data_IF_070590998762
#
_entry.id   IF_070590998762
#
_cell.length_a   1.000
_cell.length_b   1.000
_cell.length_c   1.000
_cell.angle_alpha   90.00
_cell.angle_beta   90.00
_cell.angle_gamma   90.00
#
_symmetry.space_group_name_H-M   'P 1'
#
loop_
_entity.id
_entity.type
_entity.pdbx_description
1 polymer ?
#
# COMPACT_ATOMS: atom_id res chain seq x y z
N UNK A 1 8.10 -25.35 -28.09
CA UNK A 1 8.13 -25.37 -26.58
C UNK A 1 9.21 -24.92 -25.59
N UNK A 2 10.31 -24.91 -26.76
CA UNK A 2 11.52 -24.11 -25.86
C UNK A 2 12.28 -22.56 -26.56
N UNK A 3 11.75 -21.56 -26.80
CA UNK A 3 11.82 -20.60 -26.79
C UNK A 3 11.21 -19.25 -26.13
N UNK A 4 10.36 -19.63 -25.85
CA UNK A 4 9.27 -19.20 -24.88
C UNK A 4 9.98 -19.01 -23.46
N UNK A 5 10.81 -19.95 -23.40
CA UNK A 5 11.28 -19.80 -21.70
C UNK A 5 12.91 -19.33 -21.96
N UNK A 6 13.32 -19.51 -23.52
CA UNK A 6 14.64 -18.55 -23.47
C UNK A 6 14.22 -17.13 -23.49
N UNK A 7 13.44 -16.57 -23.93
CA UNK A 7 13.21 -14.99 -23.67
C UNK A 7 12.46 -14.57 -22.45
N UNK A 8 11.46 -15.67 -21.81
CA UNK A 8 11.02 -15.19 -20.55
C UNK A 8 12.15 -14.96 -19.36
N UNK A 9 12.94 -15.03 -19.86
CA UNK A 9 14.61 -14.74 -18.73
C UNK A 9 14.71 -12.89 -18.83
N UNK A 10 14.45 -12.65 -19.92
CA UNK A 10 14.99 -11.33 -19.99
C UNK A 10 13.57 -9.96 -19.30
N UNK A 11 13.57 -9.37 -18.68
CA UNK A 11 12.25 -8.21 -17.95
C UNK A 11 11.41 -8.84 -18.20
N UNK A 12 10.74 -9.81 -18.36
CA UNK A 12 8.98 -10.35 -18.15
C UNK A 12 9.10 -10.84 -16.45
N UNK A 13 9.56 -11.74 -16.72
CA UNK A 13 10.07 -12.10 -14.97
C UNK A 13 10.32 -11.18 -13.83
N UNK A 14 11.22 -9.92 -14.31
CA UNK A 14 11.31 -8.69 -13.24
C UNK A 14 9.84 -8.50 -13.50
N UNK A 15 8.75 -8.35 -14.04
CA UNK A 15 7.51 -7.68 -14.02
C UNK A 15 6.74 -8.41 -13.32
N UNK A 16 6.91 -9.96 -13.23
CA UNK A 16 6.03 -11.00 -12.48
C UNK A 16 6.62 -11.11 -11.19
N UNK A 17 8.25 -10.91 -10.78
CA UNK A 17 8.52 -10.46 -9.41
C UNK A 17 8.41 -9.77 -9.12
N UNK A 18 8.25 -8.38 -9.25
CA UNK A 18 8.10 -6.98 -8.88
C UNK A 18 6.75 -7.11 -8.70
N UNK A 19 5.42 -7.73 -9.58
CA UNK A 19 4.01 -7.60 -9.08
C UNK A 19 3.49 -8.97 -8.36
N UNK A 20 4.82 -9.84 -7.68
CA UNK A 20 4.66 -10.72 -6.28
C UNK A 20 4.61 -9.76 -5.26
N UNK A 21 5.94 -8.89 -5.51
CA UNK A 21 6.75 -8.18 -4.24
C UNK A 21 5.28 -6.90 -4.05
N UNK A 22 4.77 -6.23 -4.81
CA UNK A 22 3.50 -5.73 -4.79
C UNK A 22 2.47 -5.89 -4.43
N UNK A 23 2.26 -7.53 -4.77
CA UNK A 23 0.65 -7.69 -4.26
C UNK A 23 1.29 -8.16 -2.61
N UNK A 24 2.61 -8.32 -2.09
CA UNK A 24 2.84 -8.73 -0.58
C UNK A 24 2.66 -7.46 -0.35
N UNK A 25 3.15 -6.18 -0.37
CA UNK A 25 3.29 -4.85 0.16
C UNK A 25 1.31 -4.63 0.12
N UNK A 26 0.71 -4.61 -1.22
CA UNK A 26 -0.84 -4.24 -0.64
C UNK A 26 -1.46 -5.54 0.18
N UNK A 27 -1.06 -6.64 0.50
CA UNK A 27 -1.40 -7.54 1.62
C UNK A 27 -0.99 -7.37 2.36
N UNK A 28 0.34 -6.81 3.58
CA UNK A 28 -0.03 -5.88 3.97
C UNK A 28 -0.06 -3.97 4.72
N UNK A 29 -0.55 -3.46 3.40
CA UNK A 29 -1.09 -2.29 3.74
C UNK A 29 -2.74 -2.30 3.86
N UNK A 30 -3.37 -3.52 3.23
CA UNK A 30 -4.69 -3.91 3.58
C UNK A 30 -4.59 -4.32 5.04
N UNK A 31 -3.84 -5.53 5.59
CA UNK A 31 -3.81 -6.13 7.01
C UNK A 31 -3.48 -4.63 7.75
N UNK A 32 -3.06 -3.72 7.53
CA UNK A 32 -2.57 -2.71 8.73
C UNK A 32 -3.95 -1.85 8.22
N UNK A 33 -4.47 -1.36 7.58
CA UNK A 33 -5.60 -0.35 7.30
C UNK A 33 -6.85 -1.36 8.32
N UNK A 34 -6.78 -2.38 8.27
CA UNK A 34 -7.90 -3.76 8.53
C UNK A 34 -7.67 -3.38 10.38
N UNK A 35 -6.33 -3.28 10.90
CA UNK A 35 -5.65 -3.63 11.97
C UNK A 35 -6.25 -1.83 12.55
N UNK A 36 -5.88 -0.82 11.86
CA UNK A 36 -6.22 0.31 12.79
C UNK A 36 -7.89 0.93 12.76
N UNK A 37 -8.76 0.11 11.93
CA UNK A 37 -10.05 0.32 11.57
C UNK A 37 -10.83 -0.34 12.63
N UNK A 38 -10.44 -0.98 12.85
CA UNK A 38 -10.92 -2.02 14.49
C UNK A 38 -10.93 -1.74 15.69
N UNK A 39 -9.33 -1.01 15.80
CA UNK A 39 -8.86 -0.08 16.81
C UNK A 39 -9.72 1.21 17.04
N UNK A 40 -9.76 2.02 15.92
CA UNK A 40 -10.26 3.64 16.35
C UNK A 40 -12.10 2.84 16.16
N UNK A 41 -12.29 2.06 15.44
CA UNK A 41 -14.15 2.20 15.84
C UNK A 41 -14.63 1.94 17.36
N UNK A 42 -13.49 0.83 17.83
CA UNK A 42 -14.16 0.42 18.77
C UNK A 42 -13.74 1.85 20.10
N UNK A 43 -12.75 2.69 20.13
CA UNK A 43 -12.60 3.97 20.83
C UNK A 43 -13.70 5.32 20.51
N UNK A 44 -14.43 5.02 19.19
CA UNK A 44 -15.53 5.78 18.64
C UNK A 44 -16.64 5.30 18.86
N UNK A 45 -16.86 3.93 19.08
CA UNK A 45 -18.49 3.17 19.30
C UNK A 45 -18.76 2.73 20.89
N UNK A 46 -18.64 3.52 21.86
CA UNK A 46 -18.59 2.77 22.87
C UNK A 46 -20.34 2.89 23.82
N UNK A 47 -22.06 2.38 23.33
CA UNK A 47 -22.57 2.54 24.02
C UNK A 47 -22.53 1.99 25.48
N UNK A 48 -22.34 2.46 26.60
CA UNK A 48 -23.19 1.68 27.64
C UNK A 48 -22.80 0.62 28.18
N UNK A 49 -22.13 0.69 28.80
CA UNK A 49 -21.67 -0.33 30.64
C UNK A 49 -20.70 -0.31 31.26
N UNK A 50 -21.53 0.11 32.80
CA UNK A 50 -20.30 0.92 33.46
C UNK A 50 -18.87 -0.64 34.45
N UNK A 51 -18.88 -1.58 34.11
CA UNK A 51 -18.29 -1.93 34.56
C UNK A 51 -16.95 -2.59 33.13
N UNK A 52 -17.33 -2.23 32.03
CA UNK A 52 -16.59 -2.62 30.54
C UNK A 52 -15.57 -0.92 30.71
N UNK A 53 -15.99 -0.12 31.61
CA UNK A 53 -15.05 1.14 31.68
C UNK A 53 -13.85 1.40 32.72
N UNK A 54 -14.04 0.44 33.22
CA UNK A 54 -12.71 0.10 34.63
C UNK A 54 -11.59 -0.34 33.84
N UNK A 55 -11.75 -1.88 33.11
CA UNK A 55 -11.20 -2.43 32.24
C UNK A 55 -10.45 -1.84 30.84
N UNK A 56 -11.84 -1.13 29.98
CA UNK A 56 -11.27 0.02 29.29
C UNK A 56 -10.16 0.74 29.83
N UNK A 57 -10.28 0.94 30.81
CA UNK A 57 -9.45 2.49 31.50
C UNK A 57 -7.88 2.25 31.40
N UNK A 58 -7.69 0.92 32.28
CA UNK A 58 -6.08 0.64 32.63
C UNK A 58 -5.81 0.36 30.98
N UNK A 59 -6.72 -0.36 29.91
CA UNK A 59 -6.19 -0.26 28.75
C UNK A 59 -5.98 1.01 28.26
N UNK A 60 -7.07 2.09 28.10
CA UNK A 60 -6.88 3.07 27.44
C UNK A 60 -5.57 4.20 28.00
N UNK A 61 -5.21 4.19 28.75
CA UNK A 61 -4.03 5.00 28.99
C UNK A 61 -2.74 4.19 28.92
N UNK A 62 -3.00 3.13 28.00
CA UNK A 62 -1.79 2.73 27.31
C UNK A 62 -1.85 2.72 25.94
N UNK A 63 -3.47 3.12 25.38
CA UNK A 63 -3.52 3.87 23.93
C UNK A 63 -2.69 4.86 23.73
N UNK A 64 -1.52 4.90 24.22
CA UNK A 64 -1.09 6.27 24.21
C UNK A 64 -0.91 7.15 22.40
N UNK A 65 -1.68 8.31 22.75
CA UNK A 65 -1.83 9.18 21.06
C UNK A 65 -0.36 8.78 20.21
N UNK A 66 0.51 8.89 20.73
CA UNK A 66 2.00 8.24 20.14
C UNK A 66 1.97 6.93 19.78
N UNK A 67 1.22 5.89 20.08
CA UNK A 67 0.87 4.73 19.45
C UNK A 67 -0.42 4.93 18.10
N UNK A 68 -1.04 5.28 18.43
CA UNK A 68 -2.08 5.62 17.15
C UNK A 68 -1.61 6.59 16.38
N UNK A 69 -0.47 7.70 16.32
CA UNK A 69 0.12 8.38 15.40
C UNK A 69 1.41 7.60 14.80
N UNK A 70 1.55 6.43 15.41
CA UNK A 70 3.07 5.62 15.22
C UNK A 70 2.04 4.51 13.93
N UNK A 71 0.89 4.16 14.43
CA UNK A 71 0.34 3.45 13.58
C UNK A 71 -0.18 4.04 12.05
N UNK A 72 -1.00 4.84 12.31
CA UNK A 72 -1.32 6.08 11.14
C UNK A 72 -0.09 5.97 10.26
N UNK A 73 1.47 6.72 10.76
CA UNK A 73 2.65 7.03 10.41
C UNK A 73 3.13 5.79 9.15
N UNK A 74 2.76 4.08 10.06
CA UNK A 74 2.88 2.94 9.65
C UNK A 74 2.13 2.20 8.33
N UNK A 75 0.81 3.00 8.15
CA UNK A 75 -0.21 2.56 7.21
C UNK A 75 0.28 3.37 5.86
N UNK A 76 -0.04 4.88 6.47
CA UNK A 76 0.70 5.85 5.60
C UNK A 76 2.02 5.57 4.72
N UNK A 77 2.77 5.30 5.26
CA UNK A 77 4.06 4.89 4.67
C UNK A 77 3.86 3.15 4.06
N UNK A 78 3.41 2.13 4.32
CA UNK A 78 3.09 0.85 3.64
C UNK A 78 1.78 1.33 2.34
N UNK A 79 1.41 2.25 2.15
CA UNK A 79 0.49 2.90 1.31
C UNK A 79 0.69 3.62 0.28
N UNK A 80 1.46 4.92 0.44
CA UNK A 80 2.54 5.70 -0.35
C UNK A 80 3.81 4.46 -1.00
N UNK A 81 4.35 3.54 -0.25
CA UNK A 81 4.95 2.49 -1.03
C UNK A 81 4.77 1.92 -1.97
N UNK A 82 3.32 0.75 -1.93
CA UNK A 82 2.35 0.37 -3.10
C UNK A 82 2.37 1.31 -3.57
N UNK A 83 1.40 2.43 -3.92
CA UNK A 83 0.87 3.36 -5.06
C UNK A 83 2.39 3.52 -5.70
N UNK A 84 3.41 4.05 -5.47
CA UNK A 84 4.66 4.43 -5.67
C UNK A 84 4.95 3.40 -6.97
N UNK A 85 4.94 2.09 -6.36
CA UNK A 85 5.74 0.90 -6.31
C UNK A 85 4.57 0.41 -7.94
N UNK A 86 3.35 0.46 -7.98
CA UNK A 86 2.11 0.00 -8.42
C UNK A 86 2.34 1.18 -9.85
N UNK A 87 3.03 2.37 -9.71
CA UNK A 87 3.31 3.64 -10.60
C UNK A 87 4.53 3.25 -11.51
N UNK A 88 5.10 2.13 -11.12
CA UNK A 88 6.59 1.64 -12.13
C UNK A 88 6.52 0.52 -13.06
N UNK A 89 5.37 0.26 -12.91
CA UNK A 89 4.56 -0.87 -13.51
C UNK A 89 5.14 -0.16 -15.01
N UNK A 90 4.23 0.27 -15.50
CA UNK A 90 4.12 1.11 -17.11
C UNK A 90 5.46 1.52 -17.56
N UNK A 91 6.13 2.08 -16.13
CA UNK A 91 7.80 2.44 -16.95
C UNK A 91 7.96 1.44 -16.90
N UNK A 92 8.23 0.10 -16.61
CA UNK A 92 8.94 -1.29 -16.73
C UNK A 92 8.35 -1.53 -18.03
N UNK A 93 7.06 -1.10 -17.99
CA UNK A 93 6.25 -1.55 -19.80
C UNK A 93 7.85 -0.94 -21.09
N UNK A 94 7.83 0.49 -20.46
CA UNK A 94 8.62 1.03 -21.78
C UNK A 94 10.17 0.66 -21.69
N UNK A 95 10.75 0.55 -20.74
CA UNK A 95 12.14 -0.54 -20.42
C UNK A 95 11.90 -1.80 -21.32
N UNK A 96 11.04 -2.09 -21.36
CA UNK A 96 11.32 -3.44 -22.10
C UNK A 96 11.03 -3.08 -23.24
N UNK A 97 10.05 -2.26 -23.85
CA UNK A 97 10.58 -1.79 -25.28
C UNK A 97 11.82 -1.12 -25.88
N UNK A 98 12.26 -0.03 -24.71
CA UNK A 98 13.99 0.72 -25.27
C UNK A 98 14.74 -0.95 -25.37
N UNK A 99 15.02 -1.46 -24.30
CA UNK A 99 15.73 -3.12 -24.29
C UNK A 99 15.88 -3.42 -25.68
N UNK A 100 14.52 -3.74 -26.15
CA UNK A 100 14.25 -5.04 -26.59
C UNK A 100 14.59 -4.12 -28.53
N UNK A 101 14.65 -2.89 -28.59
CA UNK A 101 15.31 -2.06 -29.69
C UNK A 101 16.21 -1.95 -29.51
N UNK A 102 17.15 -1.73 -28.65
CA UNK A 102 18.41 -1.79 -28.58
C UNK A 102 18.98 -3.54 -28.95
N UNK A 103 18.40 -4.63 -28.53
CA UNK A 103 18.99 -5.85 -29.01
C UNK A 103 18.67 -5.73 -30.41
N UNK A 104 17.57 -5.48 -30.77
CA UNK A 104 17.60 -5.60 -32.74
C UNK A 104 18.20 -4.72 -33.34
N UNK A 105 18.94 -3.41 -32.91
CA UNK A 105 20.13 -2.88 -33.63
C UNK A 105 21.33 -3.31 -33.20
N UNK A 106 21.55 -4.24 -32.33
CA UNK A 106 22.61 -5.14 -32.12
C UNK A 106 22.92 -6.41 -32.70
N UNK A 107 21.83 -7.15 -33.17
CA UNK A 107 21.48 -7.84 -34.08
C UNK A 107 19.95 -8.30 -34.54
N UNK A 108 19.86 -8.08 -36.24
CA UNK A 108 18.88 -8.40 -37.18
C UNK A 108 18.70 -9.63 -37.34
N UNK A 109 19.25 -10.75 -36.27
CA UNK A 109 18.69 -11.83 -36.93
C UNK A 109 17.97 -13.02 -36.29
N UNK A 110 17.22 -12.18 -35.06
CA UNK A 110 16.03 -12.29 -33.85
C UNK A 110 15.51 -11.10 -33.81
N UNK A 111 15.07 -10.49 -34.93
CA UNK A 111 14.27 -9.61 -35.31
C UNK A 111 12.80 -9.60 -34.49
N UNK A 112 12.26 -10.98 -34.86
CA UNK A 112 10.52 -10.89 -34.50
C UNK A 112 10.97 -11.63 -33.00
N UNK A 113 11.85 -12.44 -32.04
CA UNK A 113 11.82 -12.49 -30.70
C UNK A 113 11.63 -11.64 -30.28
N UNK A 114 12.85 -10.56 -30.49
CA UNK A 114 13.00 -8.69 -29.61
C UNK A 114 11.36 -8.00 -29.66
N UNK A 115 11.12 -7.90 -30.89
CA UNK A 115 9.67 -7.30 -30.96
C UNK A 115 8.45 -7.90 -30.51
N UNK A 116 8.52 -9.59 -30.11
CA UNK A 116 7.52 -10.05 -29.26
C UNK A 116 8.12 -9.71 -28.14
N UNK A 117 8.75 -9.23 -27.39
CA UNK A 117 9.27 -9.57 -25.71
C UNK A 117 8.89 -7.48 -25.37
N UNK A 118 9.28 -7.26 -26.19
CA UNK A 118 8.84 -5.68 -26.15
C UNK A 118 7.42 -5.60 -26.10
N UNK A 119 6.71 -6.15 -26.57
CA UNK A 119 5.00 -6.51 -26.60
C UNK A 119 4.58 -6.88 -25.82
N UNK A 120 5.33 -8.03 -25.25
CA UNK A 120 4.85 -8.67 -23.37
C UNK A 120 5.10 -8.07 -22.75
N UNK A 121 6.36 -7.38 -22.49
CA UNK A 121 6.87 -6.00 -21.24
C UNK A 121 5.66 -5.13 -21.26
N UNK A 122 5.47 -4.50 -21.91
CA UNK A 122 4.36 -3.41 -22.23
C UNK A 122 3.27 -3.99 -21.96
N UNK A 123 2.56 -5.13 -22.14
CA UNK A 123 1.25 -5.49 -22.34
C UNK A 123 1.30 -5.93 -20.36
N UNK A 124 2.08 -7.02 -19.99
CA UNK A 124 2.38 -6.98 -18.51
C UNK A 124 2.30 -6.27 -17.56
N UNK A 125 3.40 -5.02 -17.45
CA UNK A 125 3.25 -4.12 -17.09
C UNK A 125 1.98 -3.07 -16.92
N UNK A 126 1.05 -2.86 -18.27
CA UNK A 126 -0.07 -2.29 -18.05
C UNK A 126 -0.97 -3.30 -17.28
N UNK A 127 -1.01 -4.58 -18.10
CA UNK A 127 -2.09 -4.99 -16.68
C UNK A 127 -1.81 -5.12 -15.27
N UNK A 128 -0.46 -5.24 -15.03
CA UNK A 128 -0.77 -5.49 -13.26
C UNK A 128 -0.77 -3.81 -13.02
N UNK A 129 -0.14 -2.82 -13.54
CA UNK A 129 -0.45 -1.46 -13.36
C UNK A 129 -2.23 -1.18 -13.38
N UNK A 130 -2.62 -1.86 -14.09
CA UNK A 130 -4.64 -1.59 -14.05
C UNK A 130 -5.16 -2.39 -12.71
N UNK A 131 -4.67 -3.65 -12.43
CA UNK A 131 -5.12 -4.51 -11.75
C UNK A 131 -4.92 -3.88 -10.15
N UNK A 132 -3.60 -3.31 -10.12
CA UNK A 132 -3.47 -2.69 -8.53
C UNK A 132 -3.96 -1.38 -8.38
N UNK A 133 -4.22 -0.62 -9.76
CA UNK A 133 -4.85 0.77 -9.45
C UNK A 133 -6.10 0.00 -9.20
N UNK A 134 -6.78 -0.77 -9.49
CA UNK A 134 -8.48 -1.01 -8.94
C UNK A 134 -8.43 -1.48 -7.61
N UNK A 135 -7.49 -2.49 -7.22
CA UNK A 135 -7.29 -2.73 -5.78
C UNK A 135 -6.83 -1.27 -4.91
N UNK A 136 -5.98 -0.73 -5.16
CA UNK A 136 -5.97 0.99 -4.84
C UNK A 136 -7.13 1.69 -4.28
N UNK A 137 -8.06 1.92 -5.35
CA UNK A 137 -9.36 2.05 -5.63
C UNK A 137 -10.29 1.90 -4.13
N UNK A 138 -10.09 0.34 -4.56
CA UNK A 138 -10.75 -0.08 -2.68
C UNK A 138 -10.07 0.61 -1.79
N UNK A 139 -8.67 0.44 -1.13
CA UNK A 139 -8.54 0.27 0.19
C UNK A 139 -8.62 1.61 0.03
N UNK A 140 -7.86 2.98 -0.59
CA UNK A 140 -7.98 4.12 -0.55
C UNK A 140 -8.54 4.68 0.16
N UNK A 141 -10.17 4.71 0.15
CA UNK A 141 -11.75 5.07 0.69
C UNK A 141 -11.36 5.00 1.88
N UNK A 142 -10.75 3.40 2.41
CA UNK A 142 -10.73 2.50 3.61
C UNK A 142 -9.60 3.72 4.60
N UNK A 143 -8.21 3.82 3.93
CA UNK A 143 -7.33 4.79 4.64
C UNK A 143 -7.28 6.35 4.53
N UNK A 144 -8.32 6.65 4.14
CA UNK A 144 -8.49 8.34 4.04
C UNK A 144 -9.33 8.67 5.01
N UNK A 145 -10.68 7.29 5.52
CA UNK A 145 -11.69 7.51 6.52
C UNK A 145 -10.55 7.18 8.25
N UNK A 146 -9.42 6.25 7.56
CA UNK A 146 -8.85 5.71 9.26
C UNK A 146 -7.83 7.20 9.29
N UNK A 147 -7.38 7.95 8.27
CA UNK A 147 -7.03 9.06 8.68
C UNK A 147 -7.59 10.05 9.23
N UNK A 148 -9.01 10.40 8.90
CA UNK A 148 -10.05 11.57 9.21
C UNK A 148 -10.27 11.57 10.89
N UNK A 149 -10.65 9.86 11.34
CA UNK A 149 -10.81 9.55 12.36
C UNK A 149 -9.57 9.71 13.32
N UNK A 150 -8.29 9.18 13.12
CA UNK A 150 -7.24 9.40 14.00
C UNK A 150 -7.28 10.90 14.81
N UNK A 151 -7.12 11.82 13.00
CA UNK A 151 -7.15 13.80 13.27
C UNK A 151 -8.16 14.02 14.13
N UNK A 152 -9.42 13.46 13.96
CA UNK A 152 -10.51 13.89 15.03
C UNK A 152 -9.83 13.24 16.65
N UNK A 153 -9.90 11.99 16.84
CA UNK A 153 -9.85 11.77 17.79
C UNK A 153 -8.06 12.30 18.60
N UNK A 154 -7.34 12.81 17.93
CA UNK A 154 -5.71 13.26 18.11
C UNK A 154 -6.24 15.30 18.90
N UNK A 155 -7.52 15.82 18.11
CA UNK A 155 -7.87 16.94 18.05
C UNK A 155 -9.09 16.87 19.07
N UNK A 156 -9.64 15.91 19.68
CA UNK A 156 -10.48 16.16 21.31
C UNK A 156 -9.63 15.76 22.05
N UNK A 157 -8.46 15.06 21.99
CA UNK A 157 -7.89 14.62 22.95
C UNK A 157 -7.12 16.03 23.73
N UNK A 158 -6.17 16.40 22.39
CA UNK A 158 -5.78 17.95 22.73
C UNK A 158 -6.60 18.68 23.23
N UNK A 159 -7.32 19.18 23.10
CA UNK A 159 -8.28 20.04 23.60
C UNK A 159 -8.79 19.69 24.88
N UNK A 160 -8.92 18.72 25.16
CA UNK A 160 -9.00 17.99 26.67
C UNK A 160 -8.18 18.08 27.57
N UNK A 161 -6.85 18.08 26.98
CA UNK A 161 -5.61 18.35 28.20
C UNK A 161 -5.46 19.98 27.77
N UNK A 162 -5.74 20.62 27.69
CA UNK A 162 -6.06 22.33 27.14
C UNK A 162 -6.78 22.87 28.69
N UNK A 163 -7.80 22.12 28.67
CA UNK A 163 -9.03 22.56 29.52
C UNK A 163 -8.80 22.04 30.96
N UNK A 164 -7.89 20.67 31.19
CA UNK A 164 -7.63 20.78 32.77
C UNK A 164 -7.09 21.59 33.23
N UNK A 165 -8.11 21.65 34.04
CA UNK A 165 -7.42 22.69 35.47
C UNK A 165 -5.97 22.88 36.02
N UNK A 166 -5.14 23.57 36.23
CA UNK A 166 -3.74 23.47 36.51
C UNK A 166 -3.94 22.96 38.12
N UNK A 167 -4.68 22.88 38.27
CA UNK A 167 -4.32 22.09 40.43
C UNK A 167 -3.53 20.37 40.16
N UNK A 168 -3.27 19.75 39.59
CA UNK A 168 -2.64 18.55 39.57
C UNK A 168 -1.51 18.60 38.48
N UNK A 169 -0.76 19.37 38.79
CA UNK A 169 0.88 19.61 38.09
C UNK A 169 1.69 19.58 39.35
#
# INVERSE_FOLDING_TARGET
>A
MKVIFSNIIGFDMIIFLLAAANGVVFYFTKRYADELFDKMHLTVFVPGSRRSQEEARNELDSLRESDVVAMRSKMGRWYSLYVNLTGIFPLLGILGTVTSLLSLVNDMSDVQGSFYSALTSTFWGIVFAMLFKFLDGIVSPKIEENEKDVDLFLNRNSVRDADAPSDYR
#
